data_IF_444923892986
#
_entry.id   IF_444923892986
#
_cell.length_a   1.000
_cell.length_b   1.000
_cell.length_c   1.000
_cell.angle_alpha   90.00
_cell.angle_beta   90.00
_cell.angle_gamma   90.00
#
_symmetry.space_group_name_H-M   'P 1'
#
loop_
_entity.id
_entity.type
_entity.pdbx_description
1 polymer ?
#
# COMPACT_ATOMS: atom_id res chain seq x y z
N UNK A 1 4.29 13.88 -9.97
CA UNK A 1 3.32 13.15 -9.50
C UNK A 1 3.84 11.86 -9.32
N UNK A 2 3.95 10.74 -8.71
CA UNK A 2 3.56 8.86 -9.07
C UNK A 2 2.83 8.49 -9.93
N UNK A 3 3.03 8.44 -10.76
CA UNK A 3 1.93 7.53 -11.63
C UNK A 3 1.34 6.23 -11.19
N UNK A 4 0.31 6.07 -10.46
CA UNK A 4 -0.27 4.79 -10.00
C UNK A 4 -1.54 4.44 -10.96
N UNK A 5 -1.24 3.21 -11.36
CA UNK A 5 -2.34 2.33 -12.37
C UNK A 5 -2.99 1.94 -10.70
N UNK A 6 -3.97 2.76 -10.38
CA UNK A 6 -5.27 2.21 -9.41
C UNK A 6 -6.00 1.04 -9.44
N UNK A 7 -6.79 0.95 -10.41
CA UNK A 7 -7.46 -0.28 -10.74
C UNK A 7 -5.93 -1.83 -10.50
N UNK A 8 -4.81 -1.49 -11.14
CA UNK A 8 -3.85 -3.09 -10.53
C UNK A 8 -3.43 -2.70 -9.07
N UNK A 9 -3.04 -1.59 -8.89
CA UNK A 9 -2.97 -1.71 -7.21
C UNK A 9 -3.73 -2.33 -6.63
N UNK A 10 -5.27 -1.88 -6.95
CA UNK A 10 -6.70 -2.31 -5.66
C UNK A 10 -6.80 -4.22 -6.12
N UNK A 11 -6.18 -4.26 -7.19
CA UNK A 11 -6.07 -6.05 -7.37
C UNK A 11 -5.16 -6.40 -6.70
N UNK A 12 -4.12 -6.02 -6.85
CA UNK A 12 -2.88 -6.86 -6.20
C UNK A 12 -3.14 -6.83 -4.65
N UNK A 13 -3.44 -5.96 -4.09
CA UNK A 13 -3.74 -5.55 -2.87
C UNK A 13 -4.96 -6.86 -2.01
N UNK A 14 -6.18 -6.65 -3.38
CA UNK A 14 -7.41 -7.28 -2.89
C UNK A 14 -6.40 -8.90 -3.19
N UNK A 15 -5.98 -9.15 -3.84
CA UNK A 15 -5.53 -10.57 -4.24
C UNK A 15 -4.44 -10.99 -3.81
N UNK A 16 -3.54 -10.07 -3.07
CA UNK A 16 -1.82 -10.45 -2.44
C UNK A 16 -1.31 -11.18 -3.69
N UNK A 17 -1.29 -10.35 -4.80
CA UNK A 17 -0.42 -10.28 -6.16
C UNK A 17 0.79 -9.82 -6.30
N UNK A 18 1.63 -9.97 -6.40
CA UNK A 18 2.98 -9.46 -6.89
C UNK A 18 3.24 -8.55 -7.73
N UNK A 19 3.84 -7.23 -7.55
CA UNK A 19 3.40 -6.10 -8.48
C UNK A 19 4.19 -6.09 -9.35
N UNK A 20 4.88 -7.41 -9.54
CA UNK A 20 5.96 -7.23 -10.66
C UNK A 20 5.38 -8.10 -11.81
N UNK A 21 4.89 -9.40 -11.46
CA UNK A 21 4.56 -10.41 -12.26
C UNK A 21 3.13 -10.69 -12.10
N UNK A 22 2.49 -10.51 -11.43
CA UNK A 22 1.14 -10.30 -11.25
C UNK A 22 0.90 -11.56 -10.74
N UNK A 23 1.04 -12.63 -9.93
CA UNK A 23 0.82 -14.13 -9.94
C UNK A 23 1.30 -13.94 -8.01
N UNK A 24 0.49 -14.96 -7.75
CA UNK A 24 0.92 -14.82 -6.28
C UNK A 24 2.17 -14.74 -5.50
N UNK A 25 1.77 -13.32 -4.55
CA UNK A 25 2.78 -13.00 -3.95
C UNK A 25 2.96 -13.93 -2.26
N UNK A 26 2.37 -14.71 -1.80
CA UNK A 26 2.58 -15.58 -1.08
C UNK A 26 3.38 -16.47 -1.22
N UNK A 27 4.31 -17.04 -0.10
CA UNK A 27 5.03 -17.78 -0.12
C UNK A 27 4.90 -19.38 -0.47
N UNK A 28 5.19 -19.96 -1.49
CA UNK A 28 4.91 -21.14 -1.87
C UNK A 28 4.84 -22.12 -0.75
N UNK A 29 5.78 -21.93 0.29
CA UNK A 29 6.37 -23.05 1.03
C UNK A 29 5.76 -22.32 2.52
N UNK A 30 4.89 -21.41 2.60
CA UNK A 30 4.59 -20.94 4.04
C UNK A 30 3.72 -20.12 3.90
N UNK A 31 2.78 -19.76 4.78
CA UNK A 31 1.69 -18.55 4.72
C UNK A 31 2.13 -17.31 4.41
N UNK A 32 3.61 -16.58 4.43
CA UNK A 32 4.05 -15.71 5.09
C UNK A 32 4.46 -14.76 3.26
N UNK A 33 4.04 -13.46 3.70
CA UNK A 33 4.05 -12.82 2.29
C UNK A 33 5.00 -11.52 2.56
N UNK A 34 6.08 -12.11 1.42
CA UNK A 34 7.17 -10.75 1.07
C UNK A 34 6.60 -9.67 0.71
N UNK A 35 6.97 -8.61 1.29
CA UNK A 35 6.95 -7.20 1.19
C UNK A 35 8.24 -6.40 1.43
N UNK A 36 8.67 -6.11 -0.04
CA UNK A 36 9.58 -4.67 0.25
C UNK A 36 8.72 -3.30 0.14
N UNK A 37 9.48 -2.57 1.53
CA UNK A 37 8.69 -1.45 1.77
C UNK A 37 9.91 -0.30 2.05
N UNK A 38 9.40 1.13 1.57
CA UNK A 38 10.08 2.04 1.52
C UNK A 38 9.27 3.23 3.04
N UNK A 39 10.35 3.77 3.51
CA UNK A 39 9.88 4.77 4.14
C UNK A 39 8.82 5.72 3.95
N UNK A 40 8.34 6.31 2.83
CA UNK A 40 7.73 6.90 1.61
C UNK A 40 6.60 6.07 1.94
N UNK A 41 5.94 5.04 1.67
CA UNK A 41 4.75 4.17 1.43
C UNK A 41 4.56 3.56 2.99
N UNK A 42 5.28 3.24 4.05
CA UNK A 42 5.08 2.72 5.20
C UNK A 42 5.04 3.46 6.35
N UNK A 43 3.87 3.16 7.29
CA UNK A 43 3.84 3.83 8.53
C UNK A 43 3.63 2.64 9.99
N UNK A 44 4.87 2.72 11.06
CA UNK A 44 4.32 1.80 11.72
C UNK A 44 3.25 2.21 13.12
N UNK A 45 2.64 0.78 12.93
CA UNK A 45 1.23 1.45 13.86
C UNK A 45 1.40 0.59 15.16
N UNK A 46 2.20 -0.41 15.21
CA UNK A 46 2.79 -1.31 16.41
C UNK A 46 4.21 -1.69 16.60
N UNK A 47 4.46 -3.04 17.32
CA UNK A 47 5.89 -3.70 17.12
C UNK A 47 6.23 -4.41 16.05
N UNK A 48 5.02 -5.65 15.37
CA UNK A 48 4.80 -5.95 14.45
C UNK A 48 4.20 -5.90 13.51
N UNK A 49 3.59 -4.82 13.57
CA UNK A 49 2.53 -4.01 12.65
C UNK A 49 3.25 -2.91 11.52
N UNK A 50 2.10 -1.93 10.38
CA UNK A 50 2.71 -1.14 10.26
C UNK A 50 1.47 -1.23 8.78
N UNK A 51 0.91 -0.08 8.02
CA UNK A 51 -0.10 0.39 7.51
C UNK A 51 1.08 0.92 5.98
N UNK A 52 0.02 0.37 4.71
CA UNK A 52 0.68 0.83 3.62
C UNK A 52 -0.29 0.55 2.32
N UNK A 53 0.38 1.31 1.21
CA UNK A 53 0.14 1.45 0.19
C UNK A 53 0.63 1.03 -1.25
N UNK A 54 1.79 0.19 -0.93
CA UNK A 54 2.76 -0.57 -1.55
C UNK A 54 2.21 -2.25 -1.97
N UNK A 55 1.96 -2.49 -2.88
CA UNK A 55 1.73 -4.17 -2.77
C UNK A 55 2.49 -4.53 -2.50
N UNK A 56 2.59 -6.10 -2.61
CA UNK A 56 2.96 -7.31 -1.75
C UNK A 56 4.27 -7.28 -2.99
N UNK A 57 5.37 -8.21 -3.13
CA UNK A 57 6.43 -8.47 -4.25
C UNK A 57 6.66 -9.89 -3.57
N UNK A 58 6.67 -11.11 -4.84
CA UNK A 58 6.88 -12.20 -4.66
C UNK A 58 8.55 -12.48 -4.58
N UNK A 59 8.88 -13.59 -3.28
CA UNK A 59 10.70 -13.57 -3.86
C UNK A 59 11.37 -13.97 -4.83
N UNK A 60 10.72 -14.41 -5.80
CA UNK A 60 11.26 -14.41 -7.29
C UNK A 60 11.11 -12.82 -7.58
N UNK A 61 10.40 -12.29 -7.47
CA UNK A 61 10.61 -10.94 -8.34
C UNK A 61 11.05 -9.67 -7.17
N UNK A 62 11.39 -9.84 -6.11
CA UNK A 62 12.33 -9.05 -5.48
C UNK A 62 13.66 -8.81 -5.93
N UNK A 63 14.64 -9.84 -6.58
CA UNK A 63 15.53 -8.86 -7.27
C UNK A 63 15.60 -8.54 -8.54
N UNK A 64 14.83 -8.65 -8.83
CA UNK A 64 13.95 -7.51 -10.23
C UNK A 64 13.71 -6.10 -9.94
N UNK A 65 12.46 -5.73 -8.93
CA UNK A 65 12.31 -4.59 -7.73
C UNK A 65 13.22 -3.84 -7.56
N UNK A 66 14.37 -4.64 -6.89
CA UNK A 66 15.37 -3.66 -6.68
C UNK A 66 15.96 -3.19 -7.25
N UNK A 67 16.47 -3.65 -8.76
CA UNK A 67 17.32 -3.54 -9.52
C UNK A 67 16.84 -2.04 -10.12
N UNK A 68 15.28 -2.56 -10.66
CA UNK A 68 14.49 -2.00 -11.66
C UNK A 68 13.49 -0.54 -11.19
N UNK A 69 13.83 -0.58 -9.36
CA UNK A 69 12.70 0.75 -8.95
C UNK A 69 14.08 1.57 -8.11
N UNK A 70 13.82 2.81 -8.69
CA UNK A 70 15.04 3.67 -7.75
C UNK A 70 14.98 3.76 -6.86
N UNK A 71 13.26 3.80 -5.74
CA UNK A 71 12.90 4.23 -4.86
C UNK A 71 13.52 2.99 -3.68
N UNK A 72 13.54 2.09 -4.19
CA UNK A 72 13.85 0.84 -3.79
C UNK A 72 15.40 0.81 -3.40
N UNK A 73 16.35 1.15 -4.54
CA UNK A 73 17.86 1.27 -4.21
C UNK A 73 18.28 2.39 -3.44
N UNK A 74 17.50 3.68 -2.78
CA UNK A 74 17.82 4.22 -1.89
C UNK A 74 17.27 4.17 -0.53
N UNK A 75 16.54 3.21 -0.18
CA UNK A 75 15.83 3.05 1.12
C UNK A 75 14.79 1.67 0.76
N UNK A 76 15.20 0.42 1.34
CA UNK A 76 14.22 -0.48 1.46
C UNK A 76 14.00 -1.56 2.84
N UNK A 77 12.93 -2.08 3.19
CA UNK A 77 13.68 -2.97 4.26
C UNK A 77 12.04 -4.01 3.61
N UNK A 78 12.68 -5.55 4.00
CA UNK A 78 12.09 -6.43 3.26
C UNK A 78 11.51 -7.48 4.65
N UNK A 79 10.23 -7.37 4.47
CA UNK A 79 9.37 -7.67 5.50
C UNK A 79 8.60 -9.42 4.94
N UNK A 80 8.75 -10.27 6.08
CA UNK A 80 7.46 -11.36 6.44
C UNK A 80 6.29 -10.99 6.60
N UNK A 81 5.20 -11.21 5.90
CA UNK A 81 4.62 -10.58 6.71
C UNK A 81 3.23 -12.01 6.92
N UNK A 82 2.59 -11.80 8.12
CA UNK A 82 1.56 -13.26 8.47
C UNK A 82 -0.07 -12.87 8.02
N UNK A 83 -0.72 -11.85 8.15
CA UNK A 83 -1.76 -11.41 7.31
C UNK A 83 -1.51 -9.57 7.27
N UNK A 84 -2.99 -9.08 6.52
CA UNK A 84 -3.00 -8.17 6.37
C UNK A 84 -4.57 -8.10 6.19
N UNK A 85 -5.10 -6.24 6.86
CA UNK A 85 -6.68 -5.93 6.66
C UNK A 85 -6.81 -4.98 6.00
N UNK A 86 -7.78 -4.53 5.24
CA UNK A 86 -8.10 -3.33 4.65
C UNK A 86 -8.26 -2.32 5.70
N UNK A 87 -7.24 -1.04 5.66
CA UNK A 87 -6.82 0.02 6.70
C UNK A 87 -8.20 0.80 6.15
N UNK A 88 -7.92 1.30 4.72
CA UNK A 88 -8.56 2.41 4.29
C UNK A 88 -8.31 2.82 3.04
N UNK A 89 -8.05 3.95 2.33
CA UNK A 89 -7.67 4.70 1.36
C UNK A 89 -6.37 6.26 1.50
N UNK A 90 -5.69 6.08 0.51
CA UNK A 90 -4.88 7.25 0.52
C UNK A 90 -5.68 8.04 -0.73
N UNK A 91 -6.62 9.40 -0.10
CA UNK A 91 -7.64 9.89 -0.71
C UNK A 91 -7.17 11.53 -1.14
N UNK A 92 -8.15 12.18 -2.28
CA UNK A 92 -7.93 13.49 -2.32
C UNK A 92 -9.12 13.74 -1.97
N UNK A 93 -9.04 14.98 -1.22
CA UNK A 93 -10.10 15.72 -0.26
C UNK A 93 -10.74 16.98 -0.64
N UNK A 94 -12.19 16.96 -0.58
CA UNK A 94 -12.96 17.88 -1.81
C UNK A 94 -13.69 18.59 -0.55
N UNK A 95 -14.34 19.79 -1.17
CA UNK A 95 -15.18 20.69 -0.06
C UNK A 95 -16.30 21.10 -1.67
N UNK A 96 -17.46 21.31 -0.84
CA UNK A 96 -18.49 22.07 -2.49
C UNK A 96 -18.15 23.57 -2.03
N UNK A 97 -17.82 24.49 -3.42
CA UNK A 97 -17.72 25.54 -3.53
C UNK A 97 -18.78 26.19 -3.61
N UNK A 98 -18.74 27.18 -3.95
CA UNK A 98 -19.99 28.25 -3.79
C UNK A 98 -21.23 27.86 -4.81
N UNK A 99 -20.79 27.64 -6.06
CA UNK A 99 -21.76 26.97 -7.09
C UNK A 99 -21.71 25.03 -7.19
N UNK A 100 -21.32 24.62 -5.95
CA UNK A 100 -21.30 22.96 -5.90
C UNK A 100 -20.38 22.53 -6.70
N UNK A 101 -19.47 23.14 -7.20
CA UNK A 101 -18.17 22.44 -8.00
C UNK A 101 -17.73 21.72 -6.86
N UNK A 102 -16.67 20.86 -7.24
CA UNK A 102 -15.92 19.83 -6.19
C UNK A 102 -14.43 21.43 -5.96
N UNK A 103 -13.87 21.50 -4.68
CA UNK A 103 -12.79 22.63 -4.50
C UNK A 103 -12.06 21.39 -3.66
N UNK A 104 -10.64 21.44 -4.24
CA UNK A 104 -9.80 20.12 -3.41
C UNK A 104 -9.16 20.94 -2.27
N UNK A 105 -9.15 20.13 -1.10
CA UNK A 105 -9.02 20.96 0.37
C UNK A 105 -7.98 20.38 0.22
N UNK A 106 -7.28 18.45 0.37
CA UNK A 106 -5.99 18.18 0.59
C UNK A 106 -6.24 17.16 -0.15
N UNK A 107 -4.74 16.74 -0.63
CA UNK A 107 -3.95 15.17 -1.63
C UNK A 107 -3.51 14.84 -0.60
N UNK A 108 -3.61 13.23 -1.13
CA UNK A 108 -2.60 12.40 -0.33
C UNK A 108 -3.13 11.99 1.00
N UNK A 109 -4.36 11.81 1.59
CA UNK A 109 -4.54 11.67 2.91
C UNK A 109 -5.19 10.49 3.19
N UNK A 110 -4.62 10.29 3.99
CA UNK A 110 -5.26 8.72 4.67
C UNK A 110 -6.24 9.08 5.37
N UNK A 111 -7.78 8.21 4.55
CA UNK A 111 -8.99 7.99 5.27
C UNK A 111 -9.17 6.85 5.81
N UNK A 112 -9.35 6.42 6.95
CA UNK A 112 -9.69 4.95 7.07
C UNK A 112 -11.26 4.86 7.16
N UNK A 113 -11.61 3.72 7.20
CA UNK A 113 -12.92 2.87 6.77
C UNK A 113 -14.44 3.51 7.84
N UNK A 114 -13.75 3.67 9.11
CA UNK A 114 -14.08 4.40 10.10
C UNK A 114 -14.57 5.72 10.11
N UNK A 115 -13.95 6.47 9.33
CA UNK A 115 -13.91 8.07 9.04
C UNK A 115 -15.01 8.55 8.43
N UNK A 116 -16.25 8.13 8.44
CA UNK A 116 -17.54 8.12 7.93
C UNK A 116 -17.69 9.31 7.25
N UNK A 117 -17.54 10.14 8.15
CA UNK A 117 -17.55 12.13 8.17
C UNK A 117 -16.56 12.46 6.83
N UNK A 118 -15.66 12.04 6.48
CA UNK A 118 -14.82 12.27 5.08
C UNK A 118 -15.25 11.58 3.72
N UNK A 119 -16.05 10.26 3.63
CA UNK A 119 -16.07 9.76 2.83
C UNK A 119 -17.12 10.50 1.62
N UNK A 120 -17.96 11.11 1.83
CA UNK A 120 -19.01 12.10 0.67
C UNK A 120 -18.15 13.27 -0.06
N UNK A 121 -16.89 13.36 0.45
CA UNK A 121 -15.49 14.45 0.45
C UNK A 121 -14.72 13.76 -0.14
N UNK A 122 -14.63 12.61 -0.45
CA UNK A 122 -13.26 11.68 -0.77
C UNK A 122 -13.15 11.17 -2.30
N UNK A 123 -12.27 11.33 -3.23
CA UNK A 123 -12.11 10.23 -3.84
C UNK A 123 -10.61 9.39 -3.88
N UNK A 124 -10.89 8.43 -3.56
CA UNK A 124 -9.93 7.37 -3.56
C UNK A 124 -9.27 7.02 -4.32
N UNK A 125 -7.72 7.21 -4.59
CA UNK A 125 -6.55 6.79 -5.45
C UNK A 125 -5.76 5.93 -4.92
N UNK A 126 -5.52 5.42 -3.82
CA UNK A 126 -4.57 3.88 -3.83
C UNK A 126 -5.40 3.50 -2.34
N UNK A 127 -5.38 1.87 -2.22
CA UNK A 127 -5.88 0.84 -1.37
C UNK A 127 -4.72 1.19 0.05
N UNK A 128 -5.07 1.00 1.24
CA UNK A 128 -3.95 0.79 2.21
C UNK A 128 -4.26 -0.14 3.02
N UNK A 129 -3.30 -0.81 3.30
CA UNK A 129 -3.40 -2.34 4.16
C UNK A 129 -2.56 -2.10 4.93
N UNK A 130 -3.23 -2.73 6.27
CA UNK A 130 -2.46 -2.74 7.60
C UNK A 130 -1.71 -4.49 7.84
N UNK A 131 -0.66 -4.18 8.02
CA UNK A 131 -0.33 -5.50 8.02
C UNK A 131 0.42 -6.16 9.18
N UNK A 132 0.36 -7.44 9.54
CA UNK A 132 0.37 -7.87 11.08
C UNK A 132 1.56 -9.04 10.64
N UNK A 133 1.82 -9.19 12.18
CA UNK A 133 3.00 -10.31 12.31
C UNK A 133 4.02 -9.87 11.23
N UNK A 134 4.78 -8.78 11.19
CA UNK A 134 5.60 -8.24 10.47
C UNK A 134 7.21 -9.02 10.78
N UNK A 135 7.81 -9.56 9.90
CA UNK A 135 9.10 -9.96 11.14
C UNK A 135 10.18 -9.32 9.34
N UNK A 136 11.29 -8.86 9.93
CA UNK A 136 12.61 -8.45 9.14
C UNK A 136 12.87 -9.95 8.55
N UNK A 137 13.21 -9.86 7.32
CA UNK A 137 14.06 -10.34 6.47
C UNK A 137 15.60 -9.87 5.94
N UNK A 138 16.48 -10.47 6.43
CA UNK A 138 17.96 -9.87 5.85
C UNK A 138 18.97 -10.70 7.34
N UNK A 139 20.24 -11.17 7.40
CA UNK A 139 20.71 -10.63 8.40
C UNK A 139 19.87 -9.92 9.97
#
# INVERSE_FOLDING_TARGET
>A
MRKLNTRRQWRCMNKLLCQVCGGPAVDPESPLIPWLLTKTVFERTGLDSGRTNAPPTCWNCVPTALEQCPMLRDDFTLYTVRSVETAGVLANLYRPGIFREPIPTAHNVFVPWDASRYHPRTLAVAKVLELHGMKHVGP
#
